data_IF_509472481896
#
_entry.id   IF_509472481896
#
_cell.length_a   1.000
_cell.length_b   1.000
_cell.length_c   1.000
_cell.angle_alpha   90.00
_cell.angle_beta   90.00
_cell.angle_gamma   90.00
#
_symmetry.space_group_name_H-M   'P 1'
#
loop_
_entity.id
_entity.type
_entity.pdbx_description
1 polymer ?
#
# COMPACT_ATOMS: atom_id res chain seq x y z
N UNK A 1 -38.10 9.39 41.76
CA UNK A 1 -37.95 10.84 40.70
C UNK A 1 -36.66 9.61 39.81
N UNK A 2 -37.24 9.24 38.62
CA UNK A 2 -35.90 8.41 37.61
C UNK A 2 -35.50 9.92 36.94
N UNK A 3 -34.12 9.56 37.14
CA UNK A 3 -33.56 10.10 36.13
C UNK A 3 -32.97 9.43 34.82
N UNK A 4 -33.44 10.02 33.73
CA UNK A 4 -32.97 9.34 32.46
C UNK A 4 -31.56 9.44 32.17
N UNK A 5 -30.66 9.01 31.93
CA UNK A 5 -29.15 9.11 31.58
C UNK A 5 -29.46 9.40 30.31
N UNK A 6 -29.33 10.50 29.62
CA UNK A 6 -29.56 10.36 27.76
C UNK A 6 -27.94 10.12 27.55
N UNK A 7 -27.18 9.00 27.50
CA UNK A 7 -26.24 8.40 26.47
C UNK A 7 -26.67 8.55 25.16
N UNK A 8 -26.16 9.46 24.37
CA UNK A 8 -26.29 9.31 23.70
C UNK A 8 -25.01 9.14 22.70
N UNK A 9 -24.73 7.66 22.58
CA UNK A 9 -23.52 6.85 21.97
C UNK A 9 -24.00 7.33 20.62
N UNK A 10 -23.27 8.56 19.62
CA UNK A 10 -23.54 8.55 18.18
C UNK A 10 -22.94 6.97 17.61
N UNK A 11 -23.95 6.71 16.95
CA UNK A 11 -23.56 5.35 16.30
C UNK A 11 -22.15 5.32 15.30
N UNK A 12 -21.66 4.15 15.34
CA UNK A 12 -20.64 4.10 14.14
C UNK A 12 -20.63 4.95 12.89
N UNK A 13 -19.88 5.82 12.62
CA UNK A 13 -20.57 6.52 11.32
C UNK A 13 -19.94 5.75 10.36
N UNK A 14 -21.16 5.54 9.50
CA UNK A 14 -20.93 5.04 8.09
C UNK A 14 -20.16 5.93 7.49
N UNK A 15 -18.54 5.34 7.10
CA UNK A 15 -17.23 5.76 6.99
C UNK A 15 -18.10 6.41 5.38
N UNK A 16 -18.23 7.05 4.46
CA UNK A 16 -18.38 7.70 3.74
C UNK A 16 -17.49 7.33 3.18
N UNK A 17 -17.87 6.76 1.36
CA UNK A 17 -17.56 5.83 0.52
C UNK A 17 -15.35 6.39 0.29
N UNK A 18 -14.35 6.61 1.35
CA UNK A 18 -13.17 7.14 0.97
C UNK A 18 -12.89 6.69 -0.72
N UNK A 19 -12.77 7.22 -1.93
CA UNK A 19 -12.54 6.64 -2.66
C UNK A 19 -10.80 6.28 -2.47
N UNK A 20 -10.28 5.24 -2.09
CA UNK A 20 -8.90 4.92 -2.03
C UNK A 20 -8.20 4.29 -3.35
N UNK A 21 -7.96 5.07 -4.17
CA UNK A 21 -7.60 5.21 -5.70
C UNK A 21 -6.37 6.05 -5.80
N UNK A 22 -5.91 7.00 -4.59
CA UNK A 22 -4.81 7.51 -4.94
C UNK A 22 -3.66 6.95 -4.46
N UNK A 23 -2.55 7.39 -4.67
CA UNK A 23 -0.95 7.09 -3.47
C UNK A 23 -0.20 8.21 -3.11
N UNK A 24 -0.31 9.45 -4.04
CA UNK A 24 -0.16 10.68 -4.11
C UNK A 24 -0.96 11.81 -4.69
N UNK A 25 -0.97 13.00 -4.25
CA UNK A 25 -2.26 13.94 -4.38
C UNK A 25 -1.33 14.94 -4.10
N UNK A 26 -1.69 16.53 -5.06
CA UNK A 26 -1.30 17.63 -4.88
C UNK A 26 -2.42 18.77 -4.36
N UNK A 27 -2.50 18.61 -2.70
CA UNK A 27 -3.73 19.66 -2.52
C UNK A 27 -5.09 18.19 -2.26
N UNK A 28 -5.92 18.94 -1.19
CA UNK A 28 -6.94 18.21 -0.93
C UNK A 28 -7.69 17.64 -1.47
N UNK A 29 -8.11 18.89 -2.57
CA UNK A 29 -9.36 18.78 -3.26
C UNK A 29 -9.25 17.65 -4.67
N UNK A 30 -8.04 17.45 -5.19
CA UNK A 30 -7.40 16.32 -5.82
C UNK A 30 -7.38 14.86 -5.62
N UNK A 31 -7.36 14.84 -4.07
CA UNK A 31 -7.03 13.52 -3.07
C UNK A 31 -8.54 13.00 -3.18
N UNK A 32 -9.55 13.92 -3.18
CA UNK A 32 -11.16 13.53 -2.91
C UNK A 32 -11.73 13.45 -4.33
N UNK A 33 -11.22 13.79 -5.12
CA UNK A 33 -11.74 13.98 -6.53
C UNK A 33 -12.08 12.32 -7.07
N UNK A 34 -13.09 12.17 -8.26
CA UNK A 34 -13.44 10.78 -8.84
C UNK A 34 -12.32 11.00 -9.99
N UNK A 35 -11.62 9.58 -10.40
CA UNK A 35 -11.13 9.37 -11.21
C UNK A 35 -11.18 9.45 -12.37
N UNK A 36 -12.68 9.76 -12.88
CA UNK A 36 -12.83 10.07 -13.99
C UNK A 36 -12.46 11.44 -14.22
N UNK A 37 -12.89 12.32 -13.46
CA UNK A 37 -12.37 13.77 -13.34
C UNK A 37 -11.07 14.54 -12.86
N UNK A 38 -9.98 13.64 -12.68
CA UNK A 38 -8.34 13.48 -12.29
C UNK A 38 -7.97 13.84 -13.73
N UNK A 39 -7.17 15.20 -13.94
CA UNK A 39 -6.39 15.01 -15.06
C UNK A 39 -4.72 14.40 -15.32
N UNK A 40 -4.95 13.14 -15.99
CA UNK A 40 -3.76 12.52 -16.11
C UNK A 40 -2.64 12.88 -17.27
N UNK A 41 -1.29 13.39 -16.46
CA UNK A 41 -0.49 13.94 -17.28
C UNK A 41 -0.18 12.74 -18.15
N UNK A 42 0.24 12.81 -19.58
CA UNK A 42 1.19 11.76 -20.45
C UNK A 42 2.31 12.22 -19.64
N UNK A 43 2.99 11.52 -19.12
CA UNK A 43 4.41 11.35 -18.70
C UNK A 43 4.87 11.20 -20.02
N UNK A 44 4.92 10.70 -20.85
CA UNK A 44 5.57 10.89 -22.36
C UNK A 44 5.91 12.56 -23.20
N UNK A 45 4.24 13.47 -22.64
CA UNK A 45 4.52 14.64 -22.75
C UNK A 45 5.62 15.46 -21.74
N UNK A 46 5.56 15.46 -20.84
CA UNK A 46 6.53 15.62 -19.87
C UNK A 46 8.48 15.66 -20.39
N UNK A 47 8.75 14.14 -20.71
CA UNK A 47 10.12 13.92 -21.03
C UNK A 47 10.13 14.05 -22.20
N UNK A 48 9.38 14.86 -23.20
CA UNK A 48 9.30 15.57 -24.77
C UNK A 48 9.96 17.17 -24.56
N UNK A 49 9.59 17.74 -23.55
CA UNK A 49 9.65 18.92 -22.82
C UNK A 49 11.11 18.88 -22.33
N UNK A 50 11.45 18.17 -21.52
CA UNK A 50 12.39 18.09 -20.74
C UNK A 50 13.98 18.27 -22.22
N UNK A 51 13.46 17.22 -23.27
CA UNK A 51 14.19 16.89 -24.27
C UNK A 51 14.57 18.09 -25.36
N UNK A 52 13.42 18.98 -25.37
CA UNK A 52 13.18 20.47 -26.00
C UNK A 52 13.86 21.42 -25.36
N UNK A 53 13.65 21.55 -23.98
CA UNK A 53 14.30 22.73 -23.39
C UNK A 53 16.14 22.12 -23.47
N UNK A 54 16.36 23.09 -24.53
CA UNK A 54 18.07 23.31 -24.89
C UNK A 54 18.03 24.64 -23.90
N UNK A 55 17.58 25.26 -22.53
CA UNK A 55 18.18 26.37 -22.77
C UNK A 55 18.43 26.46 -21.16
N UNK A 56 19.75 27.21 -21.17
CA UNK A 56 20.67 27.63 -20.39
C UNK A 56 19.82 28.65 -19.35
N UNK A 57 19.05 28.44 -18.97
CA UNK A 57 18.41 29.30 -17.88
C UNK A 57 17.91 28.67 -16.31
N UNK A 58 18.73 28.29 -15.42
CA UNK A 58 18.78 29.00 -13.87
C UNK A 58 17.62 28.38 -13.39
N UNK A 59 17.49 26.89 -13.02
CA UNK A 59 17.02 26.51 -11.78
C UNK A 59 17.07 24.94 -12.18
N UNK A 60 18.12 24.01 -12.23
CA UNK A 60 18.24 22.24 -12.43
C UNK A 60 18.40 22.18 -10.84
N UNK A 61 17.36 21.12 -10.29
CA UNK A 61 17.36 20.51 -9.32
C UNK A 61 18.04 18.88 -9.37
N UNK A 62 19.27 18.81 -8.61
CA UNK A 62 19.45 17.46 -9.17
C UNK A 62 19.85 16.84 -7.69
N UNK A 63 18.73 15.71 -8.24
CA UNK A 63 19.14 14.14 -7.40
C UNK A 63 20.16 13.57 -7.38
N UNK A 64 20.23 12.80 -6.37
CA UNK A 64 21.34 11.50 -6.64
C UNK A 64 20.24 10.44 -7.96
N UNK A 65 19.44 10.76 -8.30
CA UNK A 65 18.54 9.69 -9.10
C UNK A 65 18.27 10.44 -10.40
N UNK A 66 18.43 11.94 -10.74
CA UNK A 66 18.39 12.73 -12.01
C UNK A 66 18.41 13.87 -11.93
N UNK A 67 18.15 14.70 -12.76
CA UNK A 67 17.97 16.02 -13.01
C UNK A 67 16.46 16.39 -13.14
N UNK A 68 15.79 17.55 -12.95
CA UNK A 68 14.71 18.14 -13.34
C UNK A 68 14.38 19.41 -13.35
N UNK A 69 13.92 20.12 -14.55
CA UNK A 69 13.84 21.11 -14.70
C UNK A 69 12.61 21.78 -13.54
N UNK A 70 12.72 23.14 -13.48
CA UNK A 70 11.86 24.42 -12.78
C UNK A 70 10.31 23.61 -13.03
N UNK A 71 10.34 23.88 -14.93
CA UNK A 71 8.98 23.84 -15.30
C UNK A 71 8.05 22.52 -14.78
N UNK A 72 9.36 21.59 -15.40
CA UNK A 72 8.91 20.18 -14.67
C UNK A 72 8.62 19.74 -13.44
N UNK A 73 8.60 20.13 -12.10
CA UNK A 73 8.52 20.42 -10.92
C UNK A 73 7.06 21.04 -10.95
N UNK A 74 6.76 22.41 -11.26
CA UNK A 74 5.65 23.12 -11.41
C UNK A 74 4.54 22.20 -12.28
N UNK A 75 4.28 21.68 -13.41
CA UNK A 75 3.64 20.90 -13.85
C UNK A 75 3.51 19.65 -13.13
N UNK A 76 4.26 18.43 -12.50
CA UNK A 76 3.82 17.34 -11.73
C UNK A 76 2.87 18.25 -10.57
N UNK A 77 3.28 18.95 -10.02
CA UNK A 77 2.34 19.37 -9.16
C UNK A 77 1.13 19.87 -9.72
N UNK A 78 1.37 20.62 -11.27
CA UNK A 78 -0.13 21.09 -11.77
C UNK A 78 -0.87 19.33 -11.95
N UNK A 79 -0.29 18.25 -12.06
CA UNK A 79 -1.05 17.24 -12.48
C UNK A 79 -1.34 16.77 -11.08
N UNK A 80 -2.63 16.98 -10.92
CA UNK A 80 -3.31 16.79 -9.13
C UNK A 80 -3.31 15.82 -8.57
N UNK A 81 -3.17 14.21 -8.95
CA UNK A 81 -3.00 13.71 -8.19
C UNK A 81 -2.72 12.24 -9.77
N UNK A 82 -1.88 11.43 -8.81
CA UNK A 82 -1.46 10.12 -9.16
C UNK A 82 -2.00 8.74 -8.56
N UNK A 83 -2.31 7.20 -9.01
CA UNK A 83 -2.97 6.06 -8.69
C UNK A 83 -1.74 5.18 -8.80
N UNK A 84 -1.93 3.90 -8.17
CA UNK A 84 -1.13 3.13 -8.04
C UNK A 84 -0.51 2.57 -9.37
N UNK A 85 -0.77 2.78 -10.72
CA UNK A 85 -0.41 2.73 -11.57
C UNK A 85 -0.01 3.78 -12.22
N UNK A 86 -0.39 4.83 -12.15
CA UNK A 86 0.50 6.23 -12.80
C UNK A 86 2.28 7.08 -11.71
N UNK A 87 1.92 6.06 -10.53
CA UNK A 87 2.87 6.74 -9.34
C UNK A 87 4.46 6.06 -10.22
N UNK A 88 3.93 4.74 -10.87
CA UNK A 88 5.36 4.52 -11.30
C UNK A 88 5.90 5.00 -12.37
N UNK A 89 5.39 5.39 -13.56
CA UNK A 89 5.55 6.39 -14.21
C UNK A 89 6.24 7.81 -13.69
N UNK A 90 5.57 8.34 -12.52
CA UNK A 90 5.84 9.48 -12.43
C UNK A 90 7.61 8.72 -11.64
N UNK A 91 7.98 7.68 -10.89
CA UNK A 91 9.10 7.84 -10.30
C UNK A 91 9.94 7.29 -11.37
N UNK A 92 9.71 6.85 -12.62
CA UNK A 92 10.20 6.44 -14.38
C UNK A 92 10.83 7.96 -14.49
N UNK A 93 9.85 8.87 -13.80
CA UNK A 93 10.27 10.53 -14.46
C UNK A 93 11.40 11.44 -13.84
N UNK A 94 10.86 11.03 -12.54
CA UNK A 94 11.87 11.75 -11.42
C UNK A 94 13.15 11.20 -10.82
N UNK A 95 13.24 9.88 -10.83
CA UNK A 95 13.98 9.05 -10.45
C UNK A 95 14.11 7.65 -11.67
N UNK A 96 14.66 7.95 -12.23
CA UNK A 96 14.66 7.43 -13.66
C UNK A 96 16.10 6.05 -13.69
N UNK A 97 17.42 6.95 -13.24
CA UNK A 97 18.66 5.95 -12.60
C UNK A 97 17.58 4.91 -11.32
N UNK A 98 17.13 4.93 -10.70
CA UNK A 98 16.46 3.86 -9.55
C UNK A 98 15.79 3.39 -10.70
N UNK A 99 14.88 3.53 -10.63
CA UNK A 99 13.99 3.17 -11.41
C UNK A 99 14.31 1.80 -12.18
N UNK A 100 15.60 2.33 -13.05
CA UNK A 100 16.19 1.51 -13.94
C UNK A 100 16.29 0.10 -13.28
N UNK A 101 17.54 0.24 -12.40
CA UNK A 101 17.95 -0.52 -11.17
C UNK A 101 16.63 -1.01 -10.64
N UNK A 102 15.93 -0.89 -10.07
CA UNK A 102 14.84 -1.69 -9.23
C UNK A 102 13.81 -2.48 -10.66
N UNK A 103 13.55 -2.15 -11.39
CA UNK A 103 13.12 -2.76 -12.86
C UNK A 103 14.03 -4.32 -13.40
N UNK A 104 14.96 -4.46 -12.99
CA UNK A 104 16.04 -4.94 -13.78
C UNK A 104 15.78 -6.65 -12.42
N UNK A 105 15.33 -6.30 -11.43
CA UNK A 105 15.10 -6.90 -10.40
C UNK A 105 13.70 -7.01 -9.52
N UNK A 106 12.47 -6.15 -9.76
CA UNK A 106 11.61 -6.21 -9.53
C UNK A 106 10.67 -6.00 -10.63
N UNK A 107 9.52 -6.97 -10.76
CA UNK A 107 8.35 -6.45 -11.48
C UNK A 107 7.27 -6.05 -10.60
N UNK A 108 6.41 -4.77 -11.60
CA UNK A 108 4.76 -4.29 -10.94
C UNK A 108 3.83 -4.69 -11.62
N UNK A 109 3.85 -5.21 -12.25
CA UNK A 109 2.91 -6.07 -13.17
C UNK A 109 1.45 -6.80 -13.07
N UNK A 110 0.58 -7.22 -13.59
CA UNK A 110 0.05 -8.29 -13.23
C UNK A 110 -0.07 -9.46 -14.30
N UNK A 111 0.17 -10.71 -14.05
CA UNK A 111 0.12 -11.65 -15.20
C UNK A 111 -0.94 -11.80 -15.63
N UNK A 112 -0.90 -11.74 -16.94
CA UNK A 112 -2.45 -11.86 -18.28
C UNK A 112 -2.35 -13.56 -18.55
N UNK A 113 -1.27 -13.86 -18.90
CA UNK A 113 -0.95 -15.51 -19.34
C UNK A 113 0.28 -16.03 -18.03
N UNK A 114 0.24 -16.66 -16.82
CA UNK A 114 1.53 -16.94 -15.77
C UNK A 114 2.17 -18.53 -16.50
N UNK A 115 1.64 -18.57 -17.85
CA UNK A 115 2.59 -19.57 -18.72
C UNK A 115 3.56 -19.28 -19.52
N UNK A 116 3.50 -18.00 -19.53
CA UNK A 116 4.62 -17.22 -20.69
C UNK A 116 5.88 -17.30 -19.96
N UNK A 117 6.60 -17.74 -20.43
CA UNK A 117 7.91 -18.15 -20.59
C UNK A 117 9.11 -17.28 -19.86
N UNK A 118 8.49 -15.83 -20.22
CA UNK A 118 9.14 -14.73 -19.50
C UNK A 118 9.37 -14.71 -18.19
N UNK A 119 7.82 -15.02 -17.13
CA UNK A 119 7.93 -15.18 -15.75
C UNK A 119 8.91 -16.43 -15.01
N UNK A 120 9.54 -17.06 -15.74
CA UNK A 120 11.17 -17.76 -15.36
C UNK A 120 12.21 -16.78 -14.95
N UNK A 121 11.87 -15.53 -15.54
CA UNK A 121 12.81 -14.75 -15.08
C UNK A 121 12.72 -14.39 -13.65
N UNK A 122 14.28 -14.73 -12.74
CA UNK A 122 14.04 -13.68 -11.84
C UNK A 122 13.71 -12.73 -10.94
N UNK A 123 13.35 -11.59 -12.06
CA UNK A 123 12.72 -10.53 -11.64
C UNK A 123 11.57 -10.34 -11.15
N UNK A 124 10.68 -11.64 -11.63
CA UNK A 124 9.28 -11.36 -11.28
C UNK A 124 9.15 -12.53 -10.12
N UNK A 125 9.86 -13.13 -9.54
CA UNK A 125 9.70 -14.35 -8.59
C UNK A 125 8.95 -13.75 -7.32
N UNK A 126 9.22 -12.38 -6.69
CA UNK A 126 9.02 -11.56 -5.67
C UNK A 126 7.47 -11.06 -5.76
N UNK A 127 6.85 -11.20 -7.06
CA UNK A 127 5.76 -10.70 -7.46
C UNK A 127 4.68 -11.84 -7.12
N UNK A 128 3.69 -11.89 -6.24
CA UNK A 128 2.63 -12.86 -6.47
C UNK A 128 1.51 -12.19 -7.69
N UNK A 129 1.55 -12.05 -7.97
CA UNK A 129 0.80 -11.56 -9.18
C UNK A 129 1.02 -11.57 -10.83
N UNK A 130 2.66 -12.20 -10.26
CA UNK A 130 3.23 -12.73 -11.79
C UNK A 130 3.86 -13.99 -11.58
N UNK A 131 3.93 -14.59 -10.67
CA UNK A 131 4.67 -16.20 -9.94
C UNK A 131 3.13 -16.81 -9.79
N UNK A 132 3.38 -18.31 -9.93
CA UNK A 132 2.42 -19.72 -9.45
C UNK A 132 3.25 -20.28 -7.80
N UNK A 133 2.69 -20.06 -7.13
CA UNK A 133 2.61 -21.24 -6.15
C UNK A 133 3.11 -22.64 -7.07
N UNK A 134 4.05 -23.32 -6.14
CA UNK A 134 4.70 -24.17 -6.70
C UNK A 134 3.52 -25.92 -6.61
N UNK A 135 4.12 -27.14 -7.44
CA UNK A 135 2.75 -28.04 -7.37
C UNK A 135 3.58 -28.97 -6.06
N UNK A 136 2.66 -28.05 -5.75
CA UNK A 136 3.09 -28.71 -4.03
C UNK A 136 1.57 -28.96 -3.35
N UNK A 137 0.57 -29.99 -3.82
CA UNK A 137 -0.93 -29.84 -3.20
C UNK A 137 -0.90 -30.63 -1.39
N UNK A 138 0.33 -31.08 -1.09
CA UNK A 138 0.29 -31.78 0.66
C UNK A 138 0.62 -30.33 1.37
N UNK A 139 0.87 -29.41 0.68
CA UNK A 139 1.89 -28.08 1.50
C UNK A 139 0.56 -27.69 1.79
N UNK A 140 0.09 -26.51 3.02
CA UNK A 140 -0.18 -25.64 3.44
C UNK A 140 0.46 -24.31 3.31
N UNK A 141 0.04 -23.30 2.84
CA UNK A 141 -0.09 -21.77 3.11
C UNK A 141 -0.70 -21.01 4.16
N UNK A 142 -0.08 -20.53 4.79
CA UNK A 142 -0.34 -19.28 6.03
C UNK A 142 0.23 -18.35 5.80
N UNK A 143 -0.76 -17.21 5.75
CA UNK A 143 -0.58 -15.84 5.85
C UNK A 143 -1.05 -15.33 7.12
N UNK A 144 0.43 -15.09 7.57
CA UNK A 144 0.12 -14.32 9.00
C UNK A 144 0.32 -13.39 9.24
N UNK A 145 -0.43 -12.34 9.51
CA UNK A 145 -0.19 -10.50 9.58
C UNK A 145 -1.19 -10.11 10.83
N UNK A 146 -0.60 -8.60 10.85
CA UNK A 146 -1.02 -7.56 11.86
C UNK A 146 -2.45 -6.78 11.41
N UNK A 147 -3.16 -6.95 12.13
CA UNK A 147 -4.79 -5.62 11.87
C UNK A 147 -5.03 -4.73 12.64
N UNK A 148 -5.92 -4.22 12.89
CA UNK A 148 -6.23 -3.47 13.83
C UNK A 148 -5.30 -1.59 14.20
N UNK A 149 -4.72 -1.64 12.77
CA UNK A 149 -3.88 -0.25 13.14
C UNK A 149 -3.72 0.83 12.24
N UNK A 150 -4.10 1.96 12.27
CA UNK A 150 -3.47 3.16 11.19
C UNK A 150 -2.46 3.23 10.33
N UNK A 151 -2.81 2.73 8.90
CA UNK A 151 -1.48 2.27 8.17
C UNK A 151 -1.75 3.47 7.22
N UNK A 152 -0.40 4.07 6.91
CA UNK A 152 -0.37 5.21 5.89
C UNK A 152 -0.73 4.15 4.29
N UNK A 153 -1.30 5.00 3.32
CA UNK A 153 -1.81 4.61 2.33
C UNK A 153 -1.54 5.59 1.27
N UNK A 154 -1.61 7.07 1.36
CA UNK A 154 -1.42 7.58 0.46
C UNK A 154 -0.91 9.27 1.20
N UNK A 155 -0.52 9.72 0.49
CA UNK A 155 -0.12 11.43 0.86
C UNK A 155 -0.72 12.59 -0.17
N UNK A 156 -0.49 13.39 0.61
CA UNK A 156 -1.29 15.20 0.04
C UNK A 156 0.15 15.76 0.08
N UNK A 157 0.32 16.19 -0.80
CA UNK A 157 1.80 17.03 -1.11
C UNK A 157 1.38 18.52 -1.57
N UNK A 158 2.17 19.40 -1.39
CA UNK A 158 2.21 20.40 -1.62
C UNK A 158 4.04 20.85 -2.31
N UNK A 159 3.57 21.88 -3.40
CA UNK A 159 4.95 22.45 -3.66
C UNK A 159 5.57 23.49 -2.73
N UNK A 160 6.94 22.88 -2.22
CA UNK A 160 7.70 23.67 -1.43
C UNK A 160 7.67 25.19 -1.75
N UNK A 161 6.97 26.50 -0.58
CA UNK A 161 6.99 27.73 -0.50
C UNK A 161 8.87 28.30 -0.87
N UNK A 162 10.06 27.55 -0.86
CA UNK A 162 10.84 27.92 -0.80
C UNK A 162 11.89 27.62 -2.03
N UNK A 163 11.06 26.98 -3.15
CA UNK A 163 11.03 26.82 -4.15
C UNK A 163 11.43 28.07 -5.28
N UNK A 164 10.57 29.24 -4.94
CA UNK A 164 11.03 30.26 -5.69
C UNK A 164 12.96 30.51 -5.64
N UNK A 165 13.45 30.29 -4.86
CA UNK A 165 14.76 31.25 -4.53
C UNK A 165 16.06 30.30 -5.17
N UNK A 166 15.90 29.78 -6.33
CA UNK A 166 17.05 28.96 -6.61
C UNK A 166 17.87 28.18 -6.01
N UNK A 167 17.53 27.59 -4.58
CA UNK A 167 18.05 26.90 -3.73
C UNK A 167 17.74 25.53 -4.19
N UNK A 168 19.05 24.23 -3.62
CA UNK A 168 18.80 22.79 -3.90
C UNK A 168 18.08 22.43 -2.64
N UNK A 169 16.81 22.95 -2.42
CA UNK A 169 16.17 22.50 -1.42
C UNK A 169 14.60 21.11 -2.16
N UNK A 170 14.38 19.95 -1.18
CA UNK A 170 13.29 19.20 -1.55
C UNK A 170 12.11 20.12 -2.39
N UNK A 171 11.55 20.00 -3.41
CA UNK A 171 10.80 20.43 -4.25
C UNK A 171 9.30 20.48 -3.23
N UNK A 172 9.08 19.17 -3.17
CA UNK A 172 7.83 18.56 -2.33
C UNK A 172 7.90 18.01 -0.90
N UNK A 173 6.72 18.58 -0.50
CA UNK A 173 6.23 18.11 1.01
C UNK A 173 5.00 18.00 1.17
N UNK A 174 4.64 16.79 2.14
CA UNK A 174 3.80 16.38 2.47
C UNK A 174 3.12 17.65 3.55
N UNK A 175 1.61 18.16 2.78
CA UNK A 175 0.45 19.07 3.45
C UNK A 175 0.64 18.70 4.80
N UNK A 176 1.13 18.97 5.94
CA UNK A 176 0.98 18.86 7.26
C UNK A 176 -0.43 19.92 7.30
N UNK A 177 -0.63 20.73 6.68
CA UNK A 177 -1.60 21.50 7.29
C UNK A 177 -3.31 20.78 6.40
N UNK A 178 -3.51 19.84 6.18
CA UNK A 178 -4.27 19.19 5.67
C UNK A 178 -4.80 18.20 6.65
N UNK A 179 -6.26 18.24 7.16
CA UNK A 179 -6.44 17.26 8.18
C UNK A 179 -7.80 16.94 7.74
N UNK A 180 -8.70 15.84 7.68
CA UNK A 180 -9.85 15.38 7.42
C UNK A 180 -10.42 15.53 8.85
N UNK A 181 -11.96 15.56 8.85
CA UNK A 181 -12.96 15.20 9.25
C UNK A 181 -13.17 14.27 10.37
N UNK A 182 -12.70 13.27 9.40
CA UNK A 182 -12.29 11.71 10.32
C UNK A 182 -11.33 11.83 10.58
N UNK A 183 -11.05 10.18 11.37
CA UNK A 183 -9.60 9.90 11.83
C UNK A 183 -8.66 9.22 10.45
N UNK A 184 -8.98 9.43 9.22
CA UNK A 184 -8.41 8.60 8.41
C UNK A 184 -7.40 9.58 7.44
N UNK A 185 -7.44 11.02 7.58
CA UNK A 185 -6.93 11.50 7.12
C UNK A 185 -6.14 12.91 8.29
N UNK A 186 -5.12 12.54 8.71
CA UNK A 186 -3.84 13.47 9.21
C UNK A 186 -2.84 13.89 8.68
N UNK A 187 -2.64 15.27 8.77
CA UNK A 187 -0.91 15.83 8.74
C UNK A 187 -0.47 15.58 7.27
N UNK A 188 -1.43 15.50 6.31
CA UNK A 188 -1.70 15.00 4.57
C UNK A 188 -1.13 13.32 4.40
N UNK A 189 -1.49 12.63 5.83
CA UNK A 189 -1.52 10.89 5.37
C UNK A 189 -2.73 10.91 5.77
N UNK A 190 -3.32 9.51 4.55
CA UNK A 190 -4.19 8.66 4.63
C UNK A 190 -3.96 7.51 5.13
N UNK A 191 -4.77 7.42 5.89
CA UNK A 191 -4.89 5.81 6.97
C UNK A 191 -5.80 4.78 6.25
N UNK A 192 -5.23 3.60 6.58
CA UNK A 192 -6.34 2.77 6.02
C UNK A 192 -5.97 1.34 7.16
N UNK A 193 -6.76 0.43 7.36
CA UNK A 193 -6.70 -0.63 8.78
C UNK A 193 -5.17 -1.65 8.11
N UNK A 194 -4.67 -2.04 8.62
CA UNK A 194 -2.87 -2.73 8.47
C UNK A 194 -1.95 -2.51 10.03
N UNK A 195 -1.05 -2.73 9.73
CA UNK A 195 -0.19 -2.74 10.56
C UNK A 195 0.78 -2.08 10.82
N UNK A 196 0.61 -0.99 10.69
CA UNK A 196 1.22 0.29 10.86
C UNK A 196 1.88 0.69 9.48
N UNK A 197 2.67 -0.23 8.62
CA UNK A 197 3.28 -0.41 7.45
C UNK A 197 2.86 -0.63 6.49
N UNK A 198 2.29 -1.72 6.50
CA UNK A 198 1.39 -2.82 5.34
C UNK A 198 0.16 -2.65 5.31
N UNK A 199 -0.39 -2.27 4.34
CA UNK A 199 -2.27 -2.00 4.49
C UNK A 199 -2.22 -3.35 4.36
N UNK A 200 -3.85 -3.83 5.08
CA UNK A 200 -4.37 -5.24 5.22
C UNK A 200 -4.70 -5.54 3.81
N UNK A 201 -5.01 -4.86 2.58
CA UNK A 201 -5.54 -5.16 1.12
C UNK A 201 -4.11 -5.98 0.88
N UNK A 202 -2.60 -5.13 1.04
CA UNK A 202 -1.36 -5.35 0.58
C UNK A 202 -0.70 -6.75 1.28
N UNK A 203 -1.03 -6.96 2.85
CA UNK A 203 -1.06 -8.43 3.12
C UNK A 203 -1.77 -9.53 3.11
N UNK A 204 -3.29 -9.44 2.81
CA UNK A 204 -4.13 -11.13 2.95
C UNK A 204 -4.48 -10.78 1.43
N UNK A 205 -4.24 -10.14 0.34
CA UNK A 205 -5.03 -10.05 -0.69
C UNK A 205 -4.90 -11.66 -1.27
N UNK A 206 -3.54 -11.67 -1.21
CA UNK A 206 -3.21 -13.09 -1.93
C UNK A 206 -3.65 -14.27 -1.29
N UNK A 207 -3.90 -14.32 0.31
CA UNK A 207 -4.79 -15.58 0.75
C UNK A 207 -5.78 -15.23 0.81
N UNK A 208 -6.62 -14.48 0.83
CA UNK A 208 -7.79 -14.27 0.86
C UNK A 208 -8.49 -14.42 -0.28
N UNK A 209 -7.73 -14.36 -1.68
CA UNK A 209 -8.37 -14.69 -3.57
C UNK A 209 -7.66 -14.98 -3.85
N UNK A 210 -6.70 -14.54 -4.13
CA UNK A 210 -5.58 -15.05 -5.10
C UNK A 210 -5.04 -16.34 -5.24
N UNK A 211 -4.75 -16.87 -3.93
CA UNK A 211 -4.26 -18.17 -3.76
C UNK A 211 -5.59 -19.10 -3.14
N UNK A 212 -6.31 -18.74 -2.91
CA UNK A 212 -7.48 -19.52 -2.16
C UNK A 212 -8.60 -20.08 -3.13
N UNK A 213 -8.06 -21.95 -2.84
CA UNK A 213 -8.63 -23.04 -3.32
C UNK A 213 -7.61 -22.91 -4.72
N UNK A 214 -8.39 -23.83 -5.79
CA UNK A 214 -7.56 -23.97 -6.91
C UNK A 214 -7.97 -22.92 -7.76
N UNK A 215 -6.74 -22.16 -8.27
CA UNK A 215 -6.73 -20.92 -9.12
C UNK A 215 -5.33 -20.75 -9.73
N UNK A 216 -5.17 -19.84 -10.82
CA UNK A 216 -3.94 -19.84 -11.68
C UNK A 216 -3.23 -19.44 -11.21
N UNK A 217 -2.86 -18.79 -9.47
CA UNK A 217 -1.94 -18.37 -8.96
C UNK A 217 -1.69 -19.38 -8.01
N UNK A 218 -2.48 -20.71 -7.69
CA UNK A 218 -2.52 -21.93 -6.70
C UNK A 218 -3.16 -22.76 -7.62
N UNK A 219 -2.01 -23.47 -8.83
CA UNK A 219 -2.58 -24.55 -9.18
C UNK A 219 -2.86 -25.80 -8.96
N UNK A 220 -2.08 -26.33 -7.83
CA UNK A 220 -2.13 -27.26 -6.91
C UNK A 220 -3.44 -27.20 -5.98
N UNK A 221 -4.31 -26.24 -5.86
CA UNK A 221 -4.96 -26.16 -4.82
C UNK A 221 -4.49 -26.27 -3.32
N UNK A 222 -3.38 -26.03 -3.04
CA UNK A 222 -2.74 -25.54 -1.52
C UNK A 222 -3.85 -25.27 -0.68
N UNK A 223 -3.90 -25.98 0.29
CA UNK A 223 -4.98 -25.04 1.71
C UNK A 223 -4.24 -24.12 2.29
N UNK A 224 -5.06 -23.21 1.90
CA UNK A 224 -4.85 -21.68 2.71
C UNK A 224 -5.49 -20.83 3.49
N UNK A 225 -4.42 -20.27 4.58
CA UNK A 225 -4.89 -20.21 5.67
C UNK A 225 -4.66 -18.20 5.99
N UNK A 226 -5.88 -18.18 6.29
CA UNK A 226 -5.32 -16.13 6.89
C UNK A 226 -5.60 -16.47 8.13
N UNK A 227 -4.67 -15.75 8.92
CA UNK A 227 -4.18 -15.97 10.72
C UNK A 227 -4.10 -14.02 10.90
N UNK A 228 -4.95 -13.66 11.11
CA UNK A 228 -4.50 -11.72 11.40
C UNK A 228 -4.57 -11.82 12.83
N UNK A 229 -3.22 -11.23 13.45
CA UNK A 229 -3.37 -10.46 14.91
C UNK A 229 -3.83 -9.27 15.32
N UNK A 230 -5.66 -9.14 15.20
CA UNK A 230 -5.61 -7.70 16.06
C UNK A 230 -5.14 -7.48 17.02
N UNK A 231 -4.34 -6.18 16.41
CA UNK A 231 -3.32 -5.35 17.41
C UNK A 231 -3.98 -4.91 19.04
N UNK A 232 -3.52 -4.99 20.08
CA UNK A 232 -3.98 -4.43 21.68
C UNK A 232 -2.68 -3.73 22.25
N UNK A 233 -2.74 -2.65 22.66
CA UNK A 233 -1.66 -1.51 22.87
C UNK A 233 -1.54 -2.35 24.46
N UNK A 234 0.05 -2.12 24.94
CA UNK A 234 0.48 -2.62 26.19
C UNK A 234 -0.68 -2.49 26.97
N UNK A 235 -0.94 -3.10 28.39
CA UNK A 235 -1.92 -2.62 29.23
C UNK A 235 -1.13 -2.11 30.65
N UNK A 236 0.35 -1.87 30.34
CA UNK A 236 0.74 -1.09 31.37
C UNK A 236 2.47 -0.56 30.61
N UNK A 237 3.26 0.26 31.32
CA UNK A 237 4.08 0.46 31.04
C UNK A 237 5.77 -0.35 30.97
N UNK A 238 5.09 -1.90 32.18
CA UNK A 238 6.08 -2.56 31.56
C UNK A 238 6.34 -3.38 30.53
N UNK A 239 4.92 -3.26 29.79
CA UNK A 239 4.61 -4.54 29.08
C UNK A 239 5.12 -3.90 27.52
N UNK A 240 6.36 -3.25 27.73
CA UNK A 240 7.09 -2.17 26.88
C UNK A 240 6.27 -2.33 25.53
N UNK A 241 6.33 -3.48 24.85
CA UNK A 241 5.88 -3.22 23.21
C UNK A 241 4.51 -4.30 23.08
N UNK A 242 3.88 -4.44 24.10
CA UNK A 242 2.79 -5.33 24.26
C UNK A 242 2.71 -7.19 23.86
N UNK A 243 2.35 -8.22 24.54
CA UNK A 243 2.36 -9.22 24.65
C UNK A 243 1.57 -9.66 22.98
N UNK A 244 0.38 -8.98 22.53
CA UNK A 244 -0.32 -8.84 21.14
C UNK A 244 -0.56 -7.78 20.80
N UNK A 245 1.21 -7.41 20.07
CA UNK A 245 1.01 -6.25 19.37
C UNK A 245 0.92 -6.73 17.89
N UNK A 246 -0.07 -6.28 17.28
CA UNK A 246 -0.36 -6.25 15.90
C UNK A 246 0.50 -5.45 14.76
N UNK A 247 1.94 -4.96 15.46
CA UNK A 247 2.30 -3.83 14.85
C UNK A 247 3.44 -4.53 13.76
N UNK A 248 3.70 -4.36 12.62
CA UNK A 248 4.49 -4.70 12.00
C UNK A 248 6.02 -5.28 12.42
N UNK A 249 6.59 -4.60 13.23
CA UNK A 249 7.77 -4.98 13.80
C UNK A 249 7.92 -5.88 15.00
N UNK A 250 6.76 -5.37 16.07
CA UNK A 250 6.47 -5.97 17.00
C UNK A 250 5.87 -7.54 17.06
N UNK A 251 4.97 -7.51 15.60
CA UNK A 251 4.43 -8.64 15.83
C UNK A 251 5.15 -10.03 16.04
N UNK A 252 6.48 -10.11 16.04
CA UNK A 252 7.26 -11.09 16.01
C UNK A 252 7.26 -11.69 17.59
N UNK A 253 6.89 -10.91 18.62
CA UNK A 253 6.60 -11.00 19.98
C UNK A 253 4.99 -11.41 20.34
N UNK A 254 4.19 -11.22 19.28
CA UNK A 254 3.02 -11.51 19.36
C UNK A 254 2.54 -13.07 19.75
N UNK A 255 1.87 -13.06 21.12
CA UNK A 255 1.97 -14.62 21.88
C UNK A 255 0.82 -15.20 21.02
N UNK A 256 -0.09 -14.78 19.97
CA UNK A 256 -0.47 -15.65 19.28
C UNK A 256 -0.06 -16.27 17.99
N UNK A 257 0.48 -15.53 17.42
CA UNK A 257 1.80 -15.62 16.01
C UNK A 257 2.74 -16.55 16.38
N UNK A 258 3.58 -16.54 17.53
CA UNK A 258 4.59 -17.33 18.19
C UNK A 258 3.97 -18.87 18.88
N UNK A 259 2.47 -18.67 18.98
CA UNK A 259 1.78 -20.14 19.83
C UNK A 259 1.42 -20.42 17.75
N UNK A 260 0.91 -20.13 16.92
CA UNK A 260 0.59 -20.73 15.57
C UNK A 260 1.98 -21.23 15.22
N UNK A 261 2.81 -20.86 15.04
CA UNK A 261 4.15 -20.54 14.74
C UNK A 261 5.18 -22.07 15.20
N UNK A 262 4.68 -22.37 16.10
CA UNK A 262 5.20 -23.26 17.03
C UNK A 262 4.69 -24.44 16.65
N UNK A 263 3.38 -24.30 16.52
CA UNK A 263 2.09 -25.52 16.36
C UNK A 263 2.47 -25.76 14.64
N UNK A 264 2.16 -25.44 13.70
CA UNK A 264 3.06 -25.53 12.67
C UNK A 264 3.81 -25.99 12.25
N UNK A 265 5.01 -25.71 13.18
CA UNK A 265 6.42 -26.27 13.04
C UNK A 265 6.38 -27.70 13.78
N UNK A 266 5.91 -28.00 14.63
CA UNK A 266 5.39 -29.03 15.09
C UNK A 266 4.69 -30.24 14.36
N UNK A 267 3.51 -29.78 13.39
CA UNK A 267 2.89 -30.80 12.40
C UNK A 267 1.88 -30.31 12.33
N UNK A 268 1.28 -29.53 13.18
CA UNK A 268 -0.20 -29.50 13.44
C UNK A 268 -0.59 -28.67 11.79
N UNK A 269 -1.80 -28.89 11.39
CA UNK A 269 -2.65 -28.39 10.34
C UNK A 269 -3.21 -27.26 10.41
N UNK A 270 -3.33 -26.62 9.30
CA UNK A 270 -4.36 -24.93 9.41
C UNK A 270 -5.12 -24.98 10.60
N UNK A 271 -6.24 -26.81 10.12
CA UNK A 271 -7.58 -26.73 10.71
C UNK A 271 -7.13 -26.98 12.56
N UNK A 272 -6.38 -27.40 12.84
CA UNK A 272 -5.88 -27.93 13.98
C UNK A 272 -5.80 -26.97 14.95
N UNK A 273 -5.04 -25.95 14.74
CA UNK A 273 -4.42 -24.62 14.85
C UNK A 273 -5.75 -23.44 15.08
N UNK A 274 -6.96 -23.97 14.10
CA UNK A 274 -8.45 -23.37 14.30
C UNK A 274 -8.65 -22.69 12.94
N UNK A 275 -7.89 -22.79 12.01
CA UNK A 275 -8.61 -21.88 10.86
C UNK A 275 -8.38 -20.67 10.23
N UNK A 276 -9.28 -20.54 9.74
CA UNK A 276 -9.14 -19.11 9.15
C UNK A 276 -9.28 -18.18 10.40
N UNK A 277 -8.82 -17.04 11.15
CA UNK A 277 -9.12 -16.18 11.90
C UNK A 277 -8.98 -14.89 11.20
N UNK A 278 -9.98 -14.27 10.90
CA UNK A 278 -10.05 -12.81 9.90
C UNK A 278 -10.87 -11.56 10.99
N UNK A 279 -10.14 -10.80 11.35
CA UNK A 279 -10.91 -9.57 12.00
C UNK A 279 -10.98 -8.59 11.32
N UNK A 280 -10.24 -7.88 9.81
CA UNK A 280 -10.26 -6.72 8.86
C UNK A 280 -11.36 -7.31 7.66
N UNK A 281 -11.43 -6.40 7.46
CA UNK A 281 -12.29 -6.42 5.85
C UNK A 281 -11.82 -7.39 4.37
N UNK A 282 -10.95 -7.75 4.83
CA UNK A 282 -9.83 -8.37 3.79
C UNK A 282 -11.19 -9.00 2.79
N UNK A 283 -11.41 -9.91 3.28
CA UNK A 283 -12.56 -10.49 2.54
C UNK A 283 -13.49 -10.00 1.52
N UNK A 284 -14.14 -8.87 1.74
CA UNK A 284 -14.86 -7.98 1.25
C UNK A 284 -14.34 -7.09 0.18
N UNK A 285 -13.03 -6.38 0.77
CA UNK A 285 -12.05 -6.20 -0.30
C UNK A 285 -11.69 -6.73 -1.40
N UNK A 286 -10.98 -7.67 -0.92
CA UNK A 286 -10.60 -9.08 -1.98
C UNK A 286 -11.46 -9.25 -3.28
N UNK A 287 -13.42 -9.21 -2.88
CA UNK A 287 -14.30 -9.66 -3.86
C UNK A 287 -14.06 -8.25 -4.52
N UNK A 288 -14.08 -6.70 -4.65
CA UNK A 288 -14.05 -5.76 -4.88
C UNK A 288 -12.78 -5.39 -6.41
N UNK A 289 -11.78 -6.26 -5.96
CA UNK A 289 -10.65 -6.50 -7.17
C UNK A 289 -10.87 -7.61 -8.42
N UNK A 290 -11.54 -7.12 -9.54
CA UNK A 290 -11.79 -7.82 -10.27
C UNK A 290 -10.01 -8.22 -11.40
N UNK A 291 -9.70 -10.01 -10.62
CA UNK A 291 -9.08 -10.13 -11.74
C UNK A 291 -9.46 -11.53 -11.55
N UNK A 292 -8.65 -12.18 -13.02
CA UNK A 292 -8.72 -13.32 -13.60
C UNK A 292 -8.50 -14.64 -12.27
N UNK A 293 -9.14 -15.40 -11.62
CA UNK A 293 -8.69 -16.76 -11.06
C UNK A 293 -8.61 -17.84 -11.70
#
# INVERSE_FOLDING_TARGET
RKSSQNNNVKPESSVEHTRFGRIIAFGKHASEQPSSQVSSLNIKELSRIDKTLNVSTSCEILSEYGKMSRESIVKLAENTAYTATTVLDLLRFIAFKMMRRAEDHFSHGVAENLDDPKYGHYKYWSNPLETKLPDAPDMEMHCLYGVGIPTERSYIYKLSTSFGKCNKNIPFRIDRSVDGDDVCLKGGARFVDGDESVPVISAGFMCAKGWRGKTRFNPSGMETFVREYKHKPPGNLLESRGTESGAHVNIMGNVGLVEDVLRIASGASGQEIGGDKIYSDVMRMSERIRIRL
#
